data_IF_156919061006
#
_entry.id   IF_156919061006
#
_cell.length_a   1.000
_cell.length_b   1.000
_cell.length_c   1.000
_cell.angle_alpha   90.00
_cell.angle_beta   90.00
_cell.angle_gamma   90.00
#
_symmetry.space_group_name_H-M   'P 1'
#
loop_
_entity.id
_entity.type
_entity.pdbx_description
1 polymer ?
#
# COMPACT_ATOMS: atom_id res chain seq x y z
N UNK A 1 -12.93 -24.78 6.93
CA UNK A 1 -13.59 -23.73 6.10
C UNK A 1 -12.35 -22.75 5.12
N UNK A 2 -12.36 -22.84 4.24
CA UNK A 2 -11.82 -22.45 2.99
C UNK A 2 -11.57 -20.66 3.83
N UNK A 3 -10.71 -20.32 4.21
CA UNK A 3 -9.99 -18.91 4.44
C UNK A 3 -10.56 -18.25 2.74
N UNK A 4 -11.67 -16.95 3.22
CA UNK A 4 -11.87 -16.46 2.26
C UNK A 4 -10.73 -15.44 1.84
N UNK A 5 -10.51 -15.23 0.79
CA UNK A 5 -9.18 -14.37 0.50
C UNK A 5 -10.23 -12.79 0.34
N UNK A 6 -10.13 -11.76 1.05
CA UNK A 6 -10.57 -10.03 1.21
C UNK A 6 -10.83 -9.81 -0.18
N UNK A 7 -9.48 -9.80 -0.94
CA UNK A 7 -9.23 -9.23 -1.96
C UNK A 7 -10.17 -9.47 -3.46
N UNK A 8 -10.19 -11.24 -3.66
CA UNK A 8 -11.32 -11.85 -3.94
C UNK A 8 -12.86 -11.68 -3.96
N UNK A 9 -12.99 -11.46 -2.43
CA UNK A 9 -14.23 -11.51 -2.04
C UNK A 9 -14.98 -10.14 -2.41
N UNK A 10 -14.14 -8.85 -2.19
CA UNK A 10 -14.55 -8.12 -2.57
C UNK A 10 -14.46 -7.27 -4.26
N UNK A 11 -13.41 -7.73 -4.72
CA UNK A 11 -13.46 -7.86 -6.10
C UNK A 11 -14.38 -8.63 -6.92
N UNK A 12 -15.15 -9.67 -6.90
CA UNK A 12 -16.17 -10.46 -7.24
C UNK A 12 -17.59 -9.49 -6.59
N UNK A 13 -17.90 -8.84 -5.82
CA UNK A 13 -19.09 -8.20 -5.33
C UNK A 13 -18.47 -6.63 -5.93
N UNK A 14 -17.38 -6.44 -6.15
CA UNK A 14 -17.58 -4.71 -6.68
C UNK A 14 -17.83 -5.02 -8.51
N UNK A 15 -17.45 -6.26 -9.32
CA UNK A 15 -17.83 -6.47 -10.92
C UNK A 15 -16.79 -5.61 -11.48
N UNK A 16 -16.99 -5.38 -12.69
CA UNK A 16 -16.46 -4.42 -13.63
C UNK A 16 -16.90 -3.01 -13.74
N UNK A 17 -17.37 -2.85 -12.64
CA UNK A 17 -17.36 -1.26 -12.44
C UNK A 17 -16.74 -0.29 -10.95
N UNK A 18 -16.23 0.68 -11.28
CA UNK A 18 -15.89 1.44 -10.41
C UNK A 18 -17.06 1.57 -9.46
N UNK A 19 -16.40 1.57 -8.06
CA UNK A 19 -16.90 1.90 -6.89
C UNK A 19 -16.65 3.40 -6.22
N UNK A 20 -17.44 3.82 -5.35
CA UNK A 20 -17.38 4.81 -4.71
C UNK A 20 -16.10 4.35 -3.13
N UNK A 21 -15.40 5.56 -2.77
CA UNK A 21 -14.59 5.44 -1.61
C UNK A 21 -15.96 4.68 -0.41
N UNK A 22 -17.58 5.12 -0.37
CA UNK A 22 -17.77 4.52 0.72
C UNK A 22 -18.91 3.42 0.54
N UNK A 23 -18.52 3.02 -0.66
CA UNK A 23 -18.90 1.43 -0.88
C UNK A 23 -17.88 0.26 -0.51
N UNK A 24 -16.77 0.76 -0.82
CA UNK A 24 -15.11 0.11 0.18
C UNK A 24 -15.68 0.48 1.08
N UNK A 25 -15.34 0.89 1.98
CA UNK A 25 -15.45 1.25 3.75
C UNK A 25 -16.66 0.70 3.90
N UNK A 26 -18.04 -0.22 3.40
CA UNK A 26 -19.02 -0.50 3.76
C UNK A 26 -18.26 -2.43 3.34
N UNK A 27 -17.78 -2.46 2.12
CA UNK A 27 -17.83 -3.59 2.40
C UNK A 27 -16.50 -4.35 3.29
N UNK A 28 -15.52 -3.65 3.45
CA UNK A 28 -14.60 -3.28 4.80
C UNK A 28 -14.84 -3.77 5.61
N UNK A 29 -15.56 -3.04 6.29
CA UNK A 29 -16.42 -3.02 7.54
C UNK A 29 -17.46 -4.53 7.49
N UNK A 30 -17.66 -5.11 6.72
CA UNK A 30 -18.32 -6.28 6.65
C UNK A 30 -16.92 -7.45 6.71
N UNK A 31 -15.72 -7.62 6.23
CA UNK A 31 -15.04 -8.57 6.62
C UNK A 31 -14.50 -8.72 8.17
N UNK A 32 -14.72 -10.49 8.16
CA UNK A 32 -14.39 -10.52 9.51
C UNK A 32 -12.60 -11.07 9.73
N UNK A 33 -12.26 -10.59 10.80
CA UNK A 33 -10.75 -11.32 11.04
C UNK A 33 -9.87 -10.80 10.06
N UNK A 34 -9.74 -9.58 9.67
CA UNK A 34 -8.14 -9.12 8.82
C UNK A 34 -7.43 -9.03 9.58
N UNK A 35 -6.05 -9.28 9.63
CA UNK A 35 -4.95 -9.38 10.17
C UNK A 35 -3.84 -9.69 9.22
N UNK A 36 -2.82 -8.71 9.23
CA UNK A 36 -1.89 -8.95 8.51
C UNK A 36 -1.38 -10.57 8.32
N UNK A 37 -1.21 -11.72 9.31
CA UNK A 37 -0.52 -12.60 9.58
C UNK A 37 -1.74 -13.50 8.74
N UNK A 38 -3.07 -13.05 8.81
CA UNK A 38 -4.18 -13.77 7.62
C UNK A 38 -3.71 -13.59 6.39
N UNK A 39 -3.74 -11.65 6.12
CA UNK A 39 -3.33 -12.15 4.84
C UNK A 39 -2.43 -12.45 4.14
N UNK A 40 -1.19 -12.53 4.48
CA UNK A 40 0.19 -13.30 4.31
C UNK A 40 -0.04 -14.73 3.58
N UNK A 41 -0.62 -15.74 4.86
CA UNK A 41 -1.16 -17.17 4.37
C UNK A 41 -1.70 -17.07 3.45
N UNK A 42 -3.01 -16.26 3.52
CA UNK A 42 -4.41 -16.55 2.71
C UNK A 42 -3.94 -16.45 1.16
N UNK A 43 -3.12 -15.44 0.76
CA UNK A 43 -2.71 -15.23 -0.65
C UNK A 43 -1.63 -16.06 -1.32
N UNK A 44 -1.50 -16.34 -2.35
CA UNK A 44 -0.15 -17.51 -2.93
C UNK A 44 0.71 -16.23 -3.42
N UNK A 45 0.34 -14.93 -3.61
CA UNK A 45 1.04 -14.33 -4.46
C UNK A 45 2.97 -13.64 -3.79
N UNK A 46 3.36 -14.32 -3.35
CA UNK A 46 4.33 -13.82 -2.42
C UNK A 46 5.88 -14.19 -3.33
N UNK A 47 6.36 -12.98 -3.33
CA UNK A 47 7.21 -12.83 -3.85
C UNK A 47 9.21 -12.71 -2.98
N UNK A 48 10.46 -12.90 -3.14
CA UNK A 48 11.54 -12.54 -2.28
C UNK A 48 11.80 -11.21 -3.20
N UNK A 49 11.19 -10.73 -4.69
CA UNK A 49 11.74 -9.53 -5.18
C UNK A 49 10.59 -8.48 -5.16
N UNK A 50 10.96 -7.14 -5.24
CA UNK A 50 10.20 -5.74 -5.64
C UNK A 50 10.32 -5.16 -6.90
N UNK A 51 9.16 -4.86 -8.03
CA UNK A 51 9.44 -4.22 -8.69
C UNK A 51 8.73 -2.36 -8.48
N UNK A 52 9.43 -1.59 -8.93
CA UNK A 52 8.76 -0.35 -8.99
C UNK A 52 7.71 -0.28 -9.88
N UNK A 53 6.53 -0.01 -9.43
CA UNK A 53 5.09 0.74 -9.93
C UNK A 53 4.58 0.00 -9.17
N UNK A 54 4.52 -1.51 -8.74
CA UNK A 54 4.00 -2.54 -7.95
C UNK A 54 3.41 -1.83 -6.67
N UNK A 55 2.23 -2.75 -6.04
CA UNK A 55 1.91 -2.08 -5.04
C UNK A 55 2.30 -4.04 -3.86
N UNK A 56 3.01 -3.97 -2.31
CA UNK A 56 3.09 -4.78 -1.77
C UNK A 56 2.81 -4.17 -0.35
N UNK A 57 2.59 -5.35 0.32
CA UNK A 57 2.64 -5.55 1.59
C UNK A 57 3.79 -6.45 2.62
N UNK A 58 4.33 -6.37 3.48
CA UNK A 58 4.92 -7.03 4.56
C UNK A 58 5.43 -6.67 5.65
N UNK A 59 6.24 -7.80 6.50
CA UNK A 59 6.77 -7.29 8.04
C UNK A 59 7.63 -6.89 7.89
N UNK A 60 8.01 -5.83 8.51
CA UNK A 60 9.45 -4.85 8.73
C UNK A 60 9.04 -4.44 10.24
N UNK A 61 10.74 -5.16 10.50
CA UNK A 61 11.46 -4.10 11.68
C UNK A 61 12.81 -3.15 11.93
N UNK A 62 11.88 -1.97 12.13
CA UNK A 62 12.89 -0.72 11.52
C UNK A 62 14.35 -0.48 12.08
N UNK A 63 15.54 -0.99 11.40
CA UNK A 63 16.73 -0.49 12.29
C UNK A 63 17.04 0.52 13.06
N UNK A 64 16.64 1.66 13.20
CA UNK A 64 16.81 2.87 13.94
C UNK A 64 15.33 2.91 14.84
N UNK A 65 14.84 2.40 15.06
CA UNK A 65 13.93 1.99 15.92
C UNK A 65 13.64 3.10 17.38
N UNK A 66 14.72 3.17 17.41
CA UNK A 66 14.98 3.98 19.21
C UNK A 66 15.31 5.46 18.75
N UNK A 67 15.58 5.91 17.37
CA UNK A 67 15.47 7.21 17.26
C UNK A 67 14.23 7.64 16.34
N UNK A 68 13.73 6.25 15.96
CA UNK A 68 12.24 6.84 15.32
C UNK A 68 10.84 6.70 16.53
N UNK A 69 10.42 8.52 16.02
CA UNK A 69 9.19 8.69 16.82
C UNK A 69 8.11 7.22 16.85
N UNK A 70 8.11 6.74 15.54
CA UNK A 70 7.07 5.90 15.05
C UNK A 70 7.37 5.08 13.64
N UNK A 71 7.03 4.01 13.34
CA UNK A 71 7.03 3.24 12.15
C UNK A 71 6.07 2.09 12.05
N UNK A 72 5.62 2.14 10.80
CA UNK A 72 5.39 0.83 10.22
C UNK A 72 5.76 -0.57 10.37
N UNK A 73 5.45 -1.93 11.09
CA UNK A 73 5.72 -3.09 10.66
C UNK A 73 5.27 -3.91 9.52
N UNK A 74 3.68 -3.19 9.38
CA UNK A 74 3.21 -3.88 8.14
C UNK A 74 2.97 -3.13 7.09
N UNK A 75 3.60 -2.32 6.27
CA UNK A 75 3.63 -1.14 5.15
C UNK A 75 2.71 -1.71 4.24
N UNK A 76 2.23 -0.48 3.71
CA UNK A 76 1.78 -0.67 2.36
C UNK A 76 2.19 0.15 1.74
N UNK A 77 2.92 -0.31 0.85
CA UNK A 77 3.88 0.67 -0.16
C UNK A 77 4.06 0.19 -2.01
N UNK A 78 4.25 1.08 -2.19
CA UNK A 78 4.47 1.62 -3.75
C UNK A 78 5.67 1.89 -3.89
N UNK A 79 6.78 0.79 -4.19
CA UNK A 79 8.14 0.97 -4.14
C UNK A 79 8.56 1.98 -5.63
N UNK A 80 9.08 2.78 -5.81
CA UNK A 80 9.62 4.17 -6.94
C UNK A 80 11.69 3.77 -7.30
N UNK A 81 12.11 3.47 -6.47
CA UNK A 81 13.46 3.48 -6.13
C UNK A 81 14.21 2.68 -5.94
N UNK A 82 14.75 1.36 -6.16
CA UNK A 82 15.78 0.06 -5.68
C UNK A 82 16.91 1.37 -5.58
N UNK A 83 17.83 0.77 -4.34
CA UNK A 83 18.90 0.93 -4.00
C UNK A 83 19.84 -0.11 -3.77
N UNK A 84 21.14 0.15 -3.40
CA UNK A 84 22.06 -1.40 -2.95
C UNK A 84 21.55 -1.95 -1.74
N UNK A 85 21.06 -1.00 -0.71
CA UNK A 85 20.76 -1.77 0.40
C UNK A 85 19.25 -2.28 0.80
N UNK A 86 18.43 -1.96 -0.41
CA UNK A 86 17.06 -1.75 0.01
C UNK A 86 16.09 -0.90 -0.97
N UNK A 87 15.31 -0.17 -0.85
CA UNK A 87 14.44 0.45 -1.37
C UNK A 87 13.53 1.61 -0.69
N UNK A 88 13.40 2.75 -1.24
CA UNK A 88 12.30 3.43 -1.58
C UNK A 88 10.93 3.50 -1.99
N UNK A 89 9.99 4.15 -1.29
CA UNK A 89 8.76 3.30 -1.80
C UNK A 89 7.60 4.29 -1.08
N UNK A 90 6.99 5.02 -1.29
CA UNK A 90 5.59 5.51 -0.79
C UNK A 90 4.74 4.10 0.22
N UNK A 91 4.79 4.26 1.64
CA UNK A 91 4.14 4.05 2.29
C UNK A 91 2.39 4.65 2.65
N UNK A 92 1.66 4.17 1.96
CA UNK A 92 0.39 4.47 1.83
C UNK A 92 -0.26 4.59 3.46
N UNK A 93 0.29 3.98 4.41
CA UNK A 93 -0.67 4.04 5.15
C UNK A 93 -0.56 5.23 6.34
N UNK A 94 0.91 6.20 5.83
CA UNK A 94 0.75 7.54 6.21
C UNK A 94 -0.22 8.20 5.72
N UNK A 95 -1.55 8.03 4.90
CA UNK A 95 -2.01 8.72 4.57
C UNK A 95 -3.18 8.21 5.18
N UNK A 96 -4.26 9.21 5.27
CA UNK A 96 -5.92 8.89 5.60
C UNK A 96 -6.75 8.25 4.56
N UNK A 97 -7.39 7.26 4.63
CA UNK A 97 -7.85 6.57 4.04
C UNK A 97 -8.83 6.95 2.73
N UNK A 98 -9.27 8.58 2.70
CA UNK A 98 -10.07 9.56 1.61
C UNK A 98 -8.80 10.05 0.71
N UNK A 99 -7.43 10.07 1.43
CA UNK A 99 -6.57 11.04 0.42
C UNK A 99 -5.84 9.44 -0.62
N UNK A 100 -5.86 8.37 0.17
CA UNK A 100 -5.32 7.27 0.12
C UNK A 100 -5.84 6.96 -1.85
N UNK A 101 -7.23 6.49 -1.57
CA UNK A 101 -8.10 6.60 -2.70
C UNK A 101 -8.23 7.78 -3.83
N UNK A 102 -7.97 8.44 -3.32
CA UNK A 102 -8.41 9.86 -4.42
C UNK A 102 -6.34 9.69 -4.99
N UNK A 103 -5.18 9.13 -4.33
CA UNK A 103 -4.42 9.04 -5.39
C UNK A 103 -4.35 7.70 -5.69
N UNK A 104 -5.07 6.88 -5.47
CA UNK A 104 -5.20 5.20 -6.36
C UNK A 104 -6.37 5.81 -7.62
N UNK A 105 -7.24 6.78 -7.18
CA UNK A 105 -8.07 6.69 -8.43
C UNK A 105 -7.23 8.00 -9.55
N UNK A 106 -6.05 8.73 -9.24
CA UNK A 106 -5.59 9.15 -10.00
C UNK A 106 -4.17 8.62 -10.98
N UNK A 107 -4.19 7.51 -9.97
CA UNK A 107 -2.70 6.68 -10.53
C UNK A 107 -3.59 5.14 -11.72
N UNK A 108 -5.09 5.16 -11.09
CA UNK A 108 -5.64 4.35 -12.10
C UNK A 108 -6.26 5.02 -13.48
N UNK A 109 -6.29 6.34 -13.57
CA UNK A 109 -6.99 7.15 -14.46
C UNK A 109 -6.28 7.26 -15.86
N UNK A 110 -4.51 7.03 -14.90
CA UNK A 110 -3.57 6.85 -16.38
C UNK A 110 -3.36 5.43 -16.35
N UNK A 111 -3.77 4.47 -15.73
CA UNK A 111 -3.40 2.66 -16.08
C UNK A 111 -4.49 2.45 -17.00
N UNK A 112 -5.76 3.06 -16.82
CA UNK A 112 -6.50 2.30 -17.81
C UNK A 112 -6.97 2.36 -19.25
N UNK A 113 -6.34 3.80 -19.80
CA UNK A 113 -5.78 3.47 -21.10
C UNK A 113 -5.96 2.33 -21.71
N UNK A 114 -6.82 1.63 -22.37
CA UNK A 114 -6.66 -0.05 -22.59
C UNK A 114 -5.63 -0.38 -24.02
N UNK A 115 -5.22 0.58 -24.41
CA UNK A 115 -4.29 0.79 -25.27
C UNK A 115 -2.45 0.36 -24.81
N UNK A 116 -2.54 0.91 -23.47
CA UNK A 116 -1.15 0.62 -22.70
C UNK A 116 -0.98 -0.48 -22.25
N UNK A 117 0.33 -1.30 -22.52
CA UNK A 117 0.81 -2.49 -22.01
C UNK A 117 1.42 -2.64 -20.48
N UNK A 118 1.56 -4.12 -19.78
CA UNK A 118 1.28 -3.93 -18.43
C UNK A 118 3.13 -3.28 -18.21
N UNK A 119 3.86 -3.29 -18.87
CA UNK A 119 5.51 -2.64 -19.12
C UNK A 119 5.21 -0.81 -19.19
N UNK A 120 4.31 -0.35 -19.63
CA UNK A 120 4.12 0.56 -20.24
C UNK A 120 3.58 1.98 -18.74
N UNK A 121 2.25 0.60 -18.28
CA UNK A 121 1.64 0.87 -17.12
C UNK A 121 2.31 0.98 -15.74
N UNK A 122 3.65 -0.02 -15.61
CA UNK A 122 4.37 0.42 -14.54
C UNK A 122 5.29 1.31 -14.74
N UNK A 123 5.95 1.72 -16.41
CA UNK A 123 6.99 2.87 -16.15
C UNK A 123 6.07 4.35 -15.73
N UNK A 124 4.81 5.02 -16.12
CA UNK A 124 3.96 5.38 -15.86
C UNK A 124 3.80 5.81 -14.38
N UNK A 125 3.26 4.45 -14.02
CA UNK A 125 2.85 4.48 -12.45
C UNK A 125 4.16 5.04 -11.21
N UNK A 126 5.38 4.68 -12.26
CA UNK A 126 6.72 4.75 -11.31
C UNK A 126 6.89 6.31 -11.69
N UNK A 127 6.95 6.78 -12.92
CA UNK A 127 6.80 8.55 -13.41
C UNK A 127 6.11 9.38 -12.21
N UNK A 128 4.75 9.11 -12.38
CA UNK A 128 3.82 9.66 -11.36
C UNK A 128 4.18 9.21 -9.93
N UNK A 129 4.56 8.61 -9.03
CA UNK A 129 5.33 8.15 -8.01
C UNK A 129 6.48 8.90 -7.43
N UNK A 130 7.26 9.06 -8.88
CA UNK A 130 8.33 10.09 -8.93
C UNK A 130 8.40 11.51 -8.84
N UNK A 131 7.56 12.13 -9.75
CA UNK A 131 6.65 13.01 -9.83
C UNK A 131 5.81 13.77 -8.13
N UNK A 132 5.44 12.65 -7.70
CA UNK A 132 4.22 13.10 -6.19
C UNK A 132 4.86 13.08 -5.01
N UNK A 133 6.28 12.30 -5.03
CA UNK A 133 7.27 12.53 -3.95
C UNK A 133 7.42 13.73 -3.75
N UNK A 134 7.77 14.51 -5.05
CA UNK A 134 8.07 15.99 -4.72
C UNK A 134 7.00 16.77 -3.92
N UNK A 135 6.25 16.59 -3.98
CA UNK A 135 5.05 17.50 -3.53
C UNK A 135 4.83 17.08 -1.98
N UNK A 136 4.48 18.48 -1.16
CA UNK A 136 4.82 17.44 0.37
C UNK A 136 3.78 17.16 1.11
N UNK A 137 2.48 17.06 1.08
CA UNK A 137 1.63 16.22 1.25
C UNK A 137 2.44 14.13 1.36
N UNK A 138 2.93 13.92 0.17
CA UNK A 138 3.27 12.56 -0.05
C UNK A 138 5.13 12.45 0.74
N UNK A 139 5.85 13.29 0.41
CA UNK A 139 6.77 13.23 1.19
C UNK A 139 6.59 12.56 2.51
N UNK A 140 6.17 12.86 3.14
CA UNK A 140 5.86 12.29 4.83
C UNK A 140 5.84 10.80 4.83
N UNK A 141 5.49 10.52 3.56
CA UNK A 141 4.76 9.24 3.23
C UNK A 141 6.03 8.30 2.58
N UNK A 142 7.33 8.89 1.97
CA UNK A 142 8.22 8.24 1.59
C UNK A 142 9.66 7.38 2.38
N UNK A 143 9.43 6.21 2.62
CA UNK A 143 10.24 5.74 3.32
C UNK A 143 11.52 4.36 2.77
N UNK A 144 12.66 4.76 3.21
CA UNK A 144 13.77 4.04 2.73
C UNK A 144 13.61 2.50 3.98
N UNK A 145 12.69 1.88 2.53
CA UNK A 145 13.16 0.21 3.70
C UNK A 145 14.23 -0.85 3.45
N UNK A 146 15.29 -0.86 4.07
CA UNK A 146 16.05 -2.10 4.06
C UNK A 146 16.29 -3.55 3.85
N UNK A 147 16.57 -3.94 3.06
CA UNK A 147 16.79 -5.35 2.66
C UNK A 147 16.84 -6.35 4.44
N UNK A 148 17.66 -6.18 5.00
CA UNK A 148 18.12 -6.40 6.08
C UNK A 148 17.66 -7.02 7.24
N UNK A 149 16.73 -5.66 7.36
CA UNK A 149 15.21 -5.21 8.03
C UNK A 149 13.93 -5.89 7.87
N UNK A 150 14.12 -7.21 6.40
CA UNK A 150 12.60 -7.92 5.92
C UNK A 150 12.15 -8.14 7.21
N UNK A 151 11.26 -9.11 7.68
CA UNK A 151 10.70 -9.85 8.39
C UNK A 151 9.84 -10.74 8.15
N UNK A 152 9.70 -10.66 6.22
CA UNK A 152 8.71 -11.73 5.72
C UNK A 152 8.91 -11.20 3.93
N UNK A 153 8.47 -12.26 3.38
CA UNK A 153 8.26 -12.47 1.71
C UNK A 153 7.77 -11.32 1.61
N UNK A 154 7.83 -10.32 0.33
CA UNK A 154 6.30 -9.44 -0.16
C UNK A 154 5.11 -10.07 -0.71
N UNK A 155 3.67 -10.13 0.10
CA UNK A 155 2.58 -9.85 -0.61
C UNK A 155 2.27 -8.74 -1.80
N UNK A 156 2.63 -9.54 -3.14
CA UNK A 156 2.33 -8.35 -3.98
C UNK A 156 0.68 -8.72 -4.06
N UNK A 157 0.47 -7.18 -4.23
CA UNK A 157 -1.13 -6.80 -4.80
C UNK A 157 -1.26 -6.67 -5.65
N UNK A 158 -2.03 -6.84 -6.30
CA UNK A 158 -2.35 -7.08 -7.88
C UNK A 158 -3.45 -6.01 -8.25
N UNK A 159 -3.47 -5.21 -9.53
CA UNK A 159 -3.85 -4.17 -9.04
C UNK A 159 -5.15 -3.55 -9.49
N UNK A 160 -6.10 -4.75 -9.79
CA UNK A 160 -7.59 -4.49 -9.37
C UNK A 160 -7.81 -4.62 -7.65
N UNK A 161 -6.71 -5.09 -6.82
CA UNK A 161 -7.01 -5.00 -5.44
C UNK A 161 -6.27 -3.72 -4.96
N UNK A 162 -5.84 -3.23 -5.67
CA UNK A 162 -5.61 -1.83 -4.99
C UNK A 162 -5.75 -1.03 -4.01
N UNK A 163 -7.36 -0.72 -4.39
CA UNK A 163 -8.24 0.36 -4.00
C UNK A 163 -8.87 -0.52 -2.46
N UNK A 164 -9.10 -1.52 -2.82
CA UNK A 164 -9.17 -2.91 -1.33
C UNK A 164 -8.13 -2.82 -0.44
N UNK A 165 -6.73 -2.97 -1.13
CA UNK A 165 -5.66 -3.22 0.00
C UNK A 165 -5.38 -1.60 0.70
N UNK A 166 -5.62 -0.75 0.13
CA UNK A 166 -5.73 0.68 0.48
C UNK A 166 -6.81 1.23 1.86
N UNK A 167 -8.03 0.55 1.59
CA UNK A 167 -8.81 0.81 2.43
C UNK A 167 -8.90 -0.43 3.54
N UNK A 168 -7.74 -1.61 3.95
CA UNK A 168 -7.91 -2.56 4.89
C UNK A 168 -7.42 -2.06 5.75
N UNK A 169 -7.65 -2.04 6.89
CA UNK A 169 -7.75 -1.77 8.63
C UNK A 169 -6.41 -2.84 9.43
N UNK A 170 -5.32 -2.63 8.19
CA UNK A 170 -4.25 -3.38 8.51
C UNK A 170 -2.70 -2.75 8.61
N UNK A 171 -3.02 -1.13 9.32
CA UNK A 171 -1.76 -0.66 9.79
C UNK A 171 -1.32 -0.44 11.14
N UNK A 172 -0.38 -1.04 11.27
CA UNK A 172 0.67 -1.88 12.81
C UNK A 172 1.67 -0.59 12.67
N UNK A 173 1.34 0.71 12.95
CA UNK A 173 2.33 1.46 13.61
C UNK A 173 2.44 1.10 15.15
N UNK A 174 4.30 1.08 15.44
CA UNK A 174 4.69 0.81 16.90
C UNK A 174 5.33 2.35 17.02
N UNK A 175 4.78 2.96 18.37
CA UNK A 175 4.83 4.22 19.39
C UNK A 175 3.91 5.56 19.03
N UNK A 176 3.23 4.91 18.15
CA UNK A 176 1.92 5.81 17.82
C UNK A 176 0.93 5.16 17.15
N UNK A 177 -0.38 6.39 16.97
CA UNK A 177 -1.67 5.36 16.83
C UNK A 177 -1.83 5.83 15.40
N UNK A 178 -2.81 5.63 14.74
CA UNK A 178 -2.69 5.82 13.22
C UNK A 178 -3.17 7.35 13.39
N UNK A 179 -4.39 7.39 14.32
CA UNK A 179 -4.62 8.80 14.01
C UNK A 179 -3.99 9.83 14.07
N UNK A 180 -2.51 9.86 15.18
CA UNK A 180 -1.10 10.37 15.57
C UNK A 180 -0.32 10.63 14.44
N UNK A 181 0.06 9.27 13.46
CA UNK A 181 0.84 9.43 12.17
C UNK A 181 0.09 10.26 11.22
N UNK A 182 -1.71 10.22 10.71
CA UNK A 182 -1.88 10.72 10.20
C UNK A 182 -2.06 12.31 10.38
N UNK A 183 -2.34 12.78 11.77
CA UNK A 183 -2.18 14.15 11.75
C UNK A 183 -0.78 14.61 11.92
N UNK A 184 0.07 13.63 12.16
CA UNK A 184 1.11 14.05 11.90
C UNK A 184 1.49 14.18 10.12
N UNK A 185 1.16 13.58 9.49
CA UNK A 185 1.53 13.31 8.11
C UNK A 185 0.68 15.03 7.43
N UNK A 186 -0.29 15.12 7.76
CA UNK A 186 -0.85 16.52 7.75
C UNK A 186 -0.34 18.03 7.87
N UNK A 187 0.64 17.84 9.21
CA UNK A 187 1.32 18.92 9.57
C UNK A 187 2.75 19.41 8.90
N UNK A 188 3.49 18.30 8.45
CA UNK A 188 4.31 18.73 7.51
C UNK A 188 3.93 19.13 6.24
N UNK A 189 2.68 19.94 6.09
CA UNK A 189 2.41 20.67 4.67
C UNK A 189 2.14 22.31 4.74
#
# INVERSE_FOLDING_TARGET
MATSNPFQDIRMKAGDVDRSFDWYQIQIKNLKNIRPNKLMTSTPDLTTTIMPGNMYMFFYDAKLKDKLPYWDSFPLVLPFRKVQDGFFGLNLHYLHYPIRFKLLGALHDLAYDHKITENTRLQLNWRILNSTTRFNPIKACVKHYLYDQLQSRFLKIHYPDWVTASQLPVERFIGASKQEVWRDSRKKF
#
